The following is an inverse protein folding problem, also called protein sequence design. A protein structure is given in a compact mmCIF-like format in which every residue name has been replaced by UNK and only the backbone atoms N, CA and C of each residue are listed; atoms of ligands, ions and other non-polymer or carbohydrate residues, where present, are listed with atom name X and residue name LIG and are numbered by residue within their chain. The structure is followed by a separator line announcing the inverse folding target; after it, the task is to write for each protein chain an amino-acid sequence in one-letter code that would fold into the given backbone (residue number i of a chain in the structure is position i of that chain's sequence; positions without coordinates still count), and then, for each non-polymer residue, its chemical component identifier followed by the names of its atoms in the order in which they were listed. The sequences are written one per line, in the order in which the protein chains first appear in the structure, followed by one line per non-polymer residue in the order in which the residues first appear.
data_IF_278374465568
#
_entry.id   IF_278374465568
#
_cell.length_a   1.000
_cell.length_b   1.000
_cell.length_c   1.000
_cell.angle_alpha   90.00
_cell.angle_beta   90.00
_cell.angle_gamma   90.00
#
_symmetry.space_group_name_H-M   'P 1'
#
loop_
_entity.id
_entity.type
_entity.pdbx_description
1 polymer ?
#
# COMPACT_ATOMS: atom_id res chain seq x y z
N UNK A 1 21.21 5.96 -7.08
CA UNK A 1 20.06 5.08 -6.53
C UNK A 1 20.50 5.52 -4.68
N UNK A 2 20.26 6.56 -3.98
CA UNK A 2 20.60 6.10 -2.45
C UNK A 2 19.95 4.80 -1.94
N UNK A 3 20.75 4.44 -1.26
CA UNK A 3 20.39 3.20 -0.36
C UNK A 3 19.30 2.91 0.77
N UNK A 4 18.61 4.54 0.81
CA UNK A 4 17.68 4.23 1.98
C UNK A 4 16.44 4.36 1.32
N UNK A 5 16.03 4.66 -0.23
CA UNK A 5 15.11 3.99 -0.83
C UNK A 5 14.84 2.65 -0.76
N UNK A 6 15.50 1.74 -1.07
CA UNK A 6 15.23 0.64 -1.14
C UNK A 6 15.25 -0.38 0.04
N UNK A 7 16.22 0.20 1.49
CA UNK A 7 16.04 -0.02 2.83
C UNK A 7 14.49 0.53 2.88
N UNK A 8 14.21 1.35 3.16
CA UNK A 8 12.78 1.76 3.27
C UNK A 8 11.57 0.91 2.58
N UNK A 9 11.59 0.36 1.23
CA UNK A 9 10.65 -0.27 0.77
C UNK A 9 10.90 -1.81 1.13
N UNK A 10 12.18 -2.05 1.19
CA UNK A 10 12.37 -3.41 2.20
C UNK A 10 11.77 -3.50 3.37
N UNK A 11 11.84 -2.48 4.24
CA UNK A 11 10.66 -2.43 5.79
C UNK A 11 9.71 -1.63 5.21
N UNK A 12 8.98 -1.80 4.66
CA UNK A 12 7.70 -1.52 4.60
C UNK A 12 7.10 -3.13 3.62
N UNK A 13 7.87 -3.73 2.97
CA UNK A 13 7.19 -5.18 2.69
C UNK A 13 7.20 -5.88 4.06
N UNK A 14 8.75 -5.70 4.81
CA UNK A 14 8.23 -6.68 5.84
C UNK A 14 6.95 -5.98 6.54
N UNK A 15 6.49 -5.23 7.01
CA UNK A 15 4.94 -4.34 8.00
C UNK A 15 3.71 -5.10 6.93
N UNK A 16 4.26 -5.24 5.42
CA UNK A 16 2.97 -5.57 4.85
C UNK A 16 2.69 -7.18 4.91
N UNK A 17 4.05 -7.90 5.05
CA UNK A 17 3.91 -9.59 5.55
C UNK A 17 3.30 -10.06 6.40
N UNK A 18 3.50 -9.17 8.29
CA UNK A 18 3.19 -9.08 9.39
C UNK A 18 1.79 -8.54 9.28
N UNK A 19 1.29 -7.73 8.82
CA UNK A 19 -0.44 -7.12 8.16
C UNK A 19 -0.92 -8.73 7.96
N UNK A 20 -0.47 -9.10 6.77
CA UNK A 20 -1.28 -10.55 6.43
C UNK A 20 -1.19 -11.61 7.14
N UNK A 21 0.01 -11.66 7.88
CA UNK A 21 -0.35 -12.83 8.62
C UNK A 21 -1.17 -12.70 9.73
N UNK A 22 -1.00 -10.97 10.42
CA UNK A 22 -2.13 -10.72 10.98
C UNK A 22 -3.77 -11.24 10.55
N UNK A 23 -3.70 -10.94 9.24
CA UNK A 23 -5.09 -10.59 8.77
C UNK A 23 -5.49 -12.77 8.77
N UNK A 24 -4.51 -13.35 8.16
CA UNK A 24 -4.94 -14.90 8.44
C UNK A 24 -4.52 -15.55 10.07
N UNK A 25 -4.36 -14.81 10.67
CA UNK A 25 -5.29 -15.07 12.22
C UNK A 25 -6.30 -14.44 12.37
N UNK A 26 -6.68 -13.15 12.41
CA UNK A 26 -8.24 -12.66 12.44
C UNK A 26 -8.85 -13.81 11.42
N UNK A 27 -8.40 -14.42 10.52
CA UNK A 27 -9.62 -14.86 9.31
C UNK A 27 -9.81 -16.37 10.17
N UNK A 28 -8.84 -16.94 10.91
CA UNK A 28 -8.89 -18.19 11.39
C UNK A 28 -9.61 -18.43 12.55
N UNK A 29 -9.98 -17.16 13.42
CA UNK A 29 -11.13 -17.08 14.21
C UNK A 29 -11.88 -16.08 13.78
N UNK A 30 -12.58 -16.31 12.36
CA UNK A 30 -13.78 -15.34 12.21
C UNK A 30 -14.20 -14.47 12.41
N UNK A 31 -13.15 -13.36 12.82
CA UNK A 31 -13.07 -11.87 12.60
C UNK A 31 -12.80 -11.25 11.23
N UNK A 32 -14.15 -11.12 10.78
CA UNK A 32 -13.75 -10.76 9.41
C UNK A 32 -13.67 -9.28 9.27
N UNK A 33 -14.35 -8.71 10.06
CA UNK A 33 -14.06 -7.11 9.86
C UNK A 33 -12.41 -6.83 10.52
N UNK A 34 -11.54 -7.99 11.25
CA UNK A 34 -10.07 -7.71 11.51
C UNK A 34 -9.47 -7.74 9.86
N UNK A 35 -9.95 -8.96 9.67
CA UNK A 35 -9.35 -9.98 8.40
C UNK A 35 -9.66 -8.72 7.28
N UNK A 36 -10.07 -7.76 7.20
CA UNK A 36 -10.76 -6.77 5.62
C UNK A 36 -9.45 -6.00 5.83
N UNK A 37 -9.81 -5.31 7.52
CA UNK A 37 -9.03 -4.11 7.43
C UNK A 37 -7.43 -4.52 7.58
N UNK A 38 -6.90 -5.58 8.21
CA UNK A 38 -5.55 -6.00 7.94
C UNK A 38 -4.75 -6.18 6.48
N UNK A 39 -5.98 -6.87 5.81
CA UNK A 39 -5.35 -7.33 4.06
C UNK A 39 -5.57 -5.75 3.33
N UNK A 40 -6.12 -4.63 3.74
CA UNK A 40 -6.48 -3.25 3.47
C UNK A 40 -4.84 -2.70 3.69
N UNK A 41 -4.51 -2.82 4.61
CA UNK A 41 -3.42 -2.58 5.47
C UNK A 41 -2.06 -2.94 4.53
N UNK A 42 -1.83 -4.62 4.19
CA UNK A 42 -1.31 -5.25 3.86
C UNK A 42 -1.09 -4.27 2.38
N UNK A 43 -2.31 -4.72 1.47
CA UNK A 43 -1.67 -3.76 -0.02
C UNK A 43 -1.48 -2.56 -0.17
N UNK A 44 -1.94 -1.52 1.18
CA UNK A 44 -1.42 -0.19 1.05
C UNK A 44 0.15 -0.27 1.39
N UNK A 45 0.74 -0.80 2.05
CA UNK A 45 2.19 -1.01 2.05
C UNK A 45 2.96 -2.15 1.08
N UNK A 46 2.15 -2.70 1.02
CA UNK A 46 2.84 -3.27 -0.68
C UNK A 46 3.12 -2.21 -1.69
N UNK A 47 1.86 -1.37 -2.35
CA UNK A 47 2.08 -0.28 -2.65
C UNK A 47 2.99 0.47 -2.81
N UNK A 48 2.65 0.93 -1.50
CA UNK A 48 4.02 2.28 -0.83
C UNK A 48 5.55 1.39 -1.17
N UNK A 49 5.27 0.20 -1.13
CA UNK A 49 6.89 -0.02 -0.80
C UNK A 49 7.27 -0.10 -2.47
N UNK A 50 6.50 -0.39 -3.49
CA UNK A 50 6.56 -0.43 -5.08
C UNK A 50 6.58 0.66 -5.41
N UNK A 51 6.26 2.05 -4.98
CA UNK A 51 6.30 2.94 -5.46
C UNK A 51 7.74 3.84 -5.26
N UNK A 52 7.97 3.49 -4.26
CA UNK A 52 9.45 3.78 -3.46
C UNK A 52 10.56 2.93 -4.03
N UNK A 53 10.62 1.43 -4.40
CA UNK A 53 11.83 1.18 -4.94
C UNK A 53 11.73 1.44 -6.83
N UNK A 54 10.29 1.72 -7.32
CA UNK A 54 10.39 2.09 -8.69
C UNK A 54 11.27 3.72 -8.91
N UNK A 55 10.88 4.31 -7.92
CA UNK A 55 11.73 5.54 -7.93
C UNK A 55 11.02 6.21 -8.99
N UNK A 56 10.17 6.29 -9.19
CA UNK A 56 8.88 6.99 -10.51
C UNK A 56 8.92 8.16 -9.96
N UNK A 57 9.20 8.95 -10.60
CA UNK A 57 9.24 10.66 -10.66
C UNK A 57 7.45 10.19 -11.10
N UNK A 58 6.61 10.14 -10.55
CA UNK A 58 5.27 10.63 -10.49
C UNK A 58 5.12 11.37 -12.12
N UNK A 59 5.19 10.17 -13.63
CA UNK A 59 4.49 11.69 -14.59
C UNK A 59 3.62 12.53 -13.89
N UNK A 60 3.64 13.62 -13.77
CA UNK A 60 2.42 14.74 -13.29
C UNK A 60 1.72 14.60 -14.86
N UNK A 61 0.82 13.12 -15.09
CA UNK A 61 -0.12 13.61 -16.12
C UNK A 61 -1.16 13.98 -15.18
N UNK A 62 -1.42 15.90 -15.18
CA UNK A 62 -2.31 16.56 -14.87
C UNK A 62 -3.16 15.98 -15.85
N UNK A 63 -3.90 15.07 -15.96
CA UNK A 63 -5.52 15.58 -16.72
C UNK A 63 -5.95 15.97 -15.58
N UNK A 64 -5.93 17.76 -15.63
CA UNK A 64 -6.79 18.47 -15.35
C UNK A 64 -7.88 18.32 -16.40
N UNK A 65 -8.81 17.77 -16.92
CA UNK A 65 -10.17 17.45 -16.86
C UNK A 65 -11.08 17.82 -16.09
N UNK A 66 -11.15 18.62 -15.26
CA UNK A 66 -12.14 19.73 -15.77
C UNK A 66 -13.59 19.50 -16.04
N UNK A 67 -14.09 18.77 -15.12
CA UNK A 67 -15.62 18.60 -15.48
C UNK A 67 -16.60 19.22 -14.20
N UNK A 68 -16.77 20.33 -13.81
CA UNK A 68 -17.73 20.76 -12.66
C UNK A 68 -18.57 20.28 -12.84
N UNK A 69 -19.57 19.30 -12.01
CA UNK A 69 -21.06 19.16 -12.12
C UNK A 69 -21.70 20.13 -11.43
N UNK A 70 -21.62 21.27 -12.52
CA UNK A 70 -22.81 22.13 -12.28
C UNK A 70 -24.54 21.51 -13.29
N UNK A 71 -25.09 20.76 -12.98
CA UNK A 71 -26.65 20.94 -13.03
C UNK A 71 -27.22 20.22 -12.44
#
# INVERSE_FOLDING_TARGET
MSSSNRELALAYLEDAEYAFEEAMRAYKRRLFHRTIRRAQECVELSLKALLRLYSVEYPRTHEVSSSLWSS
#
